data_IF_650764977646
#
_entry.id   IF_650764977646
#
_cell.length_a   1.000
_cell.length_b   1.000
_cell.length_c   1.000
_cell.angle_alpha   90.00
_cell.angle_beta   90.00
_cell.angle_gamma   90.00
#
_symmetry.space_group_name_H-M   'P 1'
#
loop_
_entity.id
_entity.type
_entity.pdbx_description
1 polymer ?
#
# COMPACT_ATOMS: atom_id res chain seq x y z
N UNK A 1 6.65 -22.03 -35.39
CA UNK A 1 5.52 -21.80 -34.30
C UNK A 1 5.89 -21.29 -32.79
N UNK A 2 6.70 -19.82 -32.34
CA UNK A 2 7.22 -19.74 -31.50
C UNK A 2 5.93 -20.15 -30.04
N UNK A 3 6.35 -21.16 -29.40
CA UNK A 3 5.55 -21.60 -28.21
C UNK A 3 5.54 -19.78 -27.24
N UNK A 4 4.83 -19.32 -26.96
CA UNK A 4 4.85 -17.91 -26.03
C UNK A 4 5.40 -18.18 -24.51
N UNK A 5 6.26 -17.49 -24.39
CA UNK A 5 7.05 -17.51 -22.98
C UNK A 5 5.55 -17.94 -21.92
N UNK A 6 5.45 -18.75 -20.90
CA UNK A 6 3.93 -18.95 -20.32
C UNK A 6 4.41 -18.50 -18.99
N UNK A 7 3.96 -17.01 -18.54
CA UNK A 7 4.22 -16.23 -17.14
C UNK A 7 3.31 -17.03 -16.10
N UNK A 8 3.43 -17.81 -15.59
CA UNK A 8 2.95 -18.00 -14.16
C UNK A 8 3.97 -17.50 -12.65
N UNK A 9 2.87 -16.95 -11.69
CA UNK A 9 3.44 -16.80 -10.29
C UNK A 9 2.43 -17.34 -9.45
N UNK A 10 2.30 -17.61 -8.27
CA UNK A 10 1.76 -18.32 -7.29
C UNK A 10 1.95 -17.77 -5.73
N UNK A 11 1.19 -17.57 -5.14
CA UNK A 11 1.60 -17.34 -3.48
C UNK A 11 0.43 -18.30 -2.45
N UNK A 12 0.67 -17.56 -1.43
CA UNK A 12 -0.27 -17.97 -0.21
C UNK A 12 -1.05 -16.39 0.74
N UNK A 13 -1.99 -16.47 0.51
CA UNK A 13 -2.13 -15.57 1.98
C UNK A 13 -3.16 -16.22 3.01
N UNK A 14 -3.15 -15.39 4.34
CA UNK A 14 -4.13 -15.67 5.73
C UNK A 14 -5.36 -14.33 5.22
N UNK A 15 -6.21 -14.87 5.18
CA UNK A 15 -7.44 -14.11 5.03
C UNK A 15 -7.58 -13.53 6.48
N UNK A 16 -8.57 -12.10 6.19
CA UNK A 16 -8.79 -11.81 7.29
C UNK A 16 -10.51 -11.50 6.73
N UNK A 17 -10.58 -12.21 6.04
CA UNK A 17 -12.11 -11.85 5.66
C UNK A 17 -12.76 -10.66 5.08
N UNK A 18 -11.96 -9.69 4.51
CA UNK A 18 -12.20 -8.33 3.80
C UNK A 18 -11.32 -8.46 2.35
N UNK A 19 -12.18 -7.95 1.36
CA UNK A 19 -11.66 -7.49 0.16
C UNK A 19 -10.00 -7.48 0.19
N UNK A 20 -9.43 -7.96 -1.18
CA UNK A 20 -7.84 -8.18 -0.77
C UNK A 20 -7.66 -7.59 -2.19
N UNK A 21 -6.43 -6.94 -2.13
CA UNK A 21 -5.43 -6.91 -3.66
C UNK A 21 -4.46 -7.78 -3.64
N UNK A 22 -4.39 -8.07 -4.78
CA UNK A 22 -2.81 -9.05 -5.15
C UNK A 22 -2.38 -8.28 -6.40
N UNK A 23 -0.92 -8.14 -5.57
CA UNK A 23 -0.04 -7.23 -6.42
C UNK A 23 0.76 -8.36 -7.36
N UNK A 24 0.66 -8.18 -8.81
CA UNK A 24 0.80 -9.12 -9.86
C UNK A 24 1.91 -8.54 -10.72
N UNK A 25 2.77 -8.95 -11.34
CA UNK A 25 3.69 -8.22 -12.19
C UNK A 25 3.25 -8.20 -13.63
N UNK A 26 2.35 -8.84 -14.18
CA UNK A 26 1.30 -8.89 -15.09
C UNK A 26 0.22 -9.14 -15.07
N UNK A 27 -0.46 -8.76 -16.23
CA UNK A 27 -1.77 -8.97 -16.63
C UNK A 27 -2.18 -10.41 -16.37
N UNK A 28 -3.03 -11.12 -15.60
CA UNK A 28 -3.52 -12.57 -15.54
C UNK A 28 -4.39 -12.90 -16.75
N UNK A 29 -4.34 -13.85 -18.09
CA UNK A 29 -5.55 -14.44 -18.76
C UNK A 29 -6.27 -14.94 -17.60
N UNK A 30 -5.85 -15.68 -16.48
CA UNK A 30 -5.83 -16.63 -15.82
C UNK A 30 -5.53 -16.49 -14.56
N UNK A 31 -6.51 -16.82 -13.51
CA UNK A 31 -6.27 -16.83 -12.25
C UNK A 31 -7.12 -17.62 -11.61
N UNK A 32 -6.62 -18.75 -10.23
CA UNK A 32 -7.07 -19.38 -9.76
C UNK A 32 -6.79 -19.50 -8.46
N UNK A 33 -7.37 -19.55 -7.22
CA UNK A 33 -7.50 -19.53 -5.85
C UNK A 33 -8.12 -21.19 -5.22
N UNK A 34 -7.22 -21.19 -3.86
CA UNK A 34 -8.05 -22.55 -3.70
C UNK A 34 -7.87 -22.27 -1.78
N UNK A 35 -9.04 -22.40 -1.11
CA UNK A 35 -8.80 -22.27 0.23
C UNK A 35 -8.37 -23.75 0.58
N UNK A 36 -7.04 -23.84 1.32
CA UNK A 36 -7.03 -24.73 1.81
C UNK A 36 -7.26 -25.25 3.18
N UNK A 37 -7.60 -24.26 4.26
CA UNK A 37 -8.29 -24.54 5.50
C UNK A 37 -9.84 -25.09 4.94
N UNK A 38 -10.62 -24.90 3.97
CA UNK A 38 -11.99 -24.92 3.88
C UNK A 38 -11.67 -26.28 2.91
N UNK A 39 -10.89 -26.57 2.49
CA UNK A 39 -10.73 -27.71 1.65
C UNK A 39 -11.42 -29.27 1.70
N UNK A 40 -11.36 -29.49 3.26
CA UNK A 40 -12.12 -30.79 3.64
C UNK A 40 -13.31 -30.38 4.95
N UNK A 41 -13.89 -29.01 4.73
CA UNK A 41 -14.79 -28.81 6.24
C UNK A 41 -16.45 -29.03 5.21
N UNK A 42 -16.81 -29.58 6.20
CA UNK A 42 -18.46 -29.57 6.41
C UNK A 42 -19.31 -28.43 6.55
N UNK A 43 -19.49 -27.51 5.75
CA UNK A 43 -19.79 -26.33 6.14
C UNK A 43 -21.62 -26.25 6.64
N UNK A 44 -22.13 -25.96 7.43
CA UNK A 44 -23.39 -25.52 7.59
C UNK A 44 -23.76 -24.09 6.40
N UNK A 45 -23.15 -23.27 6.35
CA UNK A 45 -22.76 -22.03 5.43
C UNK A 45 -22.09 -22.63 3.92
N UNK A 46 -22.39 -22.09 2.86
CA UNK A 46 -21.49 -22.15 1.87
C UNK A 46 -20.00 -21.52 1.89
N UNK A 47 -19.22 -22.13 1.70
CA UNK A 47 -17.73 -21.77 1.92
C UNK A 47 -17.16 -21.52 0.68
N UNK A 48 -16.52 -20.94 -0.37
CA UNK A 48 -15.44 -20.94 -1.36
C UNK A 48 -14.67 -22.08 -1.10
N UNK A 49 -14.34 -23.34 -1.80
CA UNK A 49 -12.84 -24.07 -1.72
C UNK A 49 -12.43 -23.49 -2.70
N UNK A 50 -13.06 -23.02 -3.89
CA UNK A 50 -11.91 -22.60 -5.37
C UNK A 50 -12.96 -21.94 -5.68
N UNK A 51 -11.82 -21.05 -6.74
CA UNK A 51 -12.52 -19.69 -7.40
C UNK A 51 -11.77 -19.79 -8.50
N UNK A 52 -12.39 -19.35 -9.65
CA UNK A 52 -11.31 -19.08 -10.88
C UNK A 52 -12.10 -18.03 -11.63
N UNK A 53 -11.22 -17.13 -12.20
CA UNK A 53 -11.43 -16.12 -13.05
C UNK A 53 -10.69 -16.19 -14.80
N UNK A 54 -11.14 -15.71 -15.52
CA UNK A 54 -10.26 -15.34 -16.76
C UNK A 54 -10.82 -13.88 -17.09
N UNK A 55 -9.57 -13.06 -17.90
CA UNK A 55 -9.70 -11.76 -18.62
C UNK A 55 -10.92 -11.14 -19.35
N UNK A 56 -11.67 -12.22 -19.78
CA UNK A 56 -12.63 -12.08 -20.85
C UNK A 56 -14.20 -11.99 -19.42
N UNK A 57 -14.28 -12.36 -18.40
CA UNK A 57 -14.77 -12.42 -17.52
C UNK A 57 -15.32 -10.67 -17.25
N UNK A 58 -16.86 -10.55 -16.81
CA UNK A 58 -16.59 -8.99 -16.82
C UNK A 58 -16.27 -8.92 -15.11
N UNK A 59 -16.10 -7.44 -14.52
CA UNK A 59 -15.51 -7.29 -13.66
C UNK A 59 -16.30 -7.77 -12.61
N UNK A 60 -15.78 -8.22 -11.24
CA UNK A 60 -16.60 -8.68 -9.91
C UNK A 60 -16.67 -9.99 -10.33
N UNK A 61 -16.65 -10.87 -11.17
CA UNK A 61 -17.10 -12.20 -11.83
C UNK A 61 -15.71 -13.21 -11.50
N UNK A 62 -16.75 -14.10 -11.10
CA UNK A 62 -15.88 -15.20 -11.01
C UNK A 62 -16.60 -17.24 -11.18
N UNK A 63 -15.65 -18.07 -11.09
CA UNK A 63 -16.51 -19.68 -11.21
C UNK A 63 -16.03 -19.48 -9.67
N UNK A 64 -16.80 -20.33 -8.91
CA UNK A 64 -16.53 -20.99 -7.62
C UNK A 64 -17.03 -22.13 -7.14
N UNK A 65 -16.48 -23.07 -6.71
CA UNK A 65 -16.89 -24.28 -6.02
C UNK A 65 -16.98 -24.35 -4.63
N UNK A 66 -18.28 -24.23 -4.37
CA UNK A 66 -18.23 -24.65 -2.69
C UNK A 66 -19.15 -25.78 -1.85
N UNK A 67 -19.08 -25.99 -0.64
CA UNK A 67 -20.10 -26.96 -0.27
C UNK A 67 -21.68 -26.14 -0.48
N UNK A 68 -22.16 -27.39 -0.33
CA UNK A 68 -23.63 -27.56 -0.53
C UNK A 68 -24.00 -27.52 1.22
N UNK A 69 -25.05 -26.65 1.30
CA UNK A 69 -25.35 -26.28 2.50
C UNK A 69 -26.00 -27.79 3.40
N UNK A 70 -25.14 -28.28 4.41
CA UNK A 70 -25.49 -29.41 5.39
C UNK A 70 -25.26 -30.83 4.35
N UNK A 71 -24.25 -30.88 3.40
CA UNK A 71 -24.12 -32.32 2.55
C UNK A 71 -22.74 -32.27 2.27
N UNK A 72 -22.31 -33.58 2.22
CA UNK A 72 -21.06 -33.85 1.62
C UNK A 72 -20.58 -33.85 0.40
N UNK A 73 -21.51 -32.64 -0.29
CA UNK A 73 -21.19 -32.65 -1.64
C UNK A 73 -20.77 -31.09 -1.77
N UNK A 74 -20.16 -31.32 -3.17
CA UNK A 74 -19.67 -29.89 -4.16
C UNK A 74 -20.27 -29.48 -4.60
N UNK A 75 -20.45 -27.76 -4.88
CA UNK A 75 -21.72 -27.14 -5.61
C UNK A 75 -20.68 -25.95 -6.75
N UNK A 76 -20.50 -26.04 -8.19
CA UNK A 76 -20.51 -25.19 -8.53
C UNK A 76 -21.22 -23.68 -9.05
N UNK A 77 -20.61 -22.46 -8.60
CA UNK A 77 -21.75 -21.33 -8.32
C UNK A 77 -20.76 -20.08 -9.43
N UNK A 78 -21.72 -19.70 -10.40
CA UNK A 78 -21.42 -18.17 -10.87
C UNK A 78 -21.22 -17.53 -10.25
N UNK A 79 -20.24 -16.66 -9.75
CA UNK A 79 -20.83 -15.18 -8.65
C UNK A 79 -20.86 -13.76 -9.80
N UNK A 80 -21.37 -13.03 -9.81
CA UNK A 80 -21.99 -12.62 -10.48
C UNK A 80 -21.31 -10.52 -9.75
N UNK A 81 -21.28 -10.80 -8.32
CA UNK A 81 -20.68 -9.80 -7.38
C UNK A 81 -19.55 -10.41 -6.84
N UNK A 82 -18.74 -9.11 -6.14
CA UNK A 82 -17.43 -9.40 -5.29
C UNK A 82 -16.78 -10.35 -5.34
N UNK A 83 -16.81 -10.91 -6.65
CA UNK A 83 -15.77 -12.20 -7.41
C UNK A 83 -14.34 -11.41 -7.93
N UNK A 84 -13.75 -11.43 -8.89
CA UNK A 84 -12.21 -11.50 -9.15
C UNK A 84 -12.13 -10.26 -10.07
N UNK A 85 -11.45 -9.16 -10.12
CA UNK A 85 -11.10 -8.21 -11.46
C UNK A 85 -9.84 -7.28 -11.21
N UNK A 86 -9.60 -7.29 -12.56
CA UNK A 86 -7.98 -6.02 -12.77
C UNK A 86 -8.71 -5.27 -11.78
N UNK A 87 -7.61 -4.55 -10.87
CA UNK A 87 -7.37 -3.03 -10.44
C UNK A 87 -7.32 -2.12 -12.08
N UNK A 88 -8.38 -1.03 -12.08
CA UNK A 88 -8.43 -0.30 -13.01
C UNK A 88 -8.39 1.30 -11.84
N UNK A 89 -8.03 2.35 -13.23
CA UNK A 89 -8.50 3.48 -12.52
C UNK A 89 -10.13 3.71 -12.82
N UNK A 90 -10.69 3.36 -13.71
CA UNK A 90 -11.85 3.31 -14.32
C UNK A 90 -13.04 2.39 -13.07
N UNK A 91 -12.25 2.10 -12.85
CA UNK A 91 -13.02 0.86 -11.54
C UNK A 91 -12.78 0.92 -10.21
N UNK A 92 -11.57 1.48 -9.87
CA UNK A 92 -11.06 1.97 -8.86
C UNK A 92 -10.91 3.26 -8.47
N UNK A 93 -12.02 3.66 -8.79
CA UNK A 93 -11.48 5.31 -8.72
C UNK A 93 -11.29 5.71 -6.97
N UNK A 94 -10.42 6.79 -7.03
CA UNK A 94 -10.30 7.58 -5.51
C UNK A 94 -11.38 7.61 -5.13
N UNK A 95 -11.47 7.32 -3.77
CA UNK A 95 -12.65 7.61 -2.96
C UNK A 95 -13.29 8.87 -3.03
N UNK A 96 -14.42 9.69 -2.70
CA UNK A 96 -15.08 10.41 -2.57
C UNK A 96 -14.25 11.01 -1.17
N UNK A 97 -14.04 12.09 -1.01
CA UNK A 97 -13.46 12.99 -0.14
C UNK A 97 -14.01 13.33 1.09
N UNK A 98 -14.06 12.70 2.23
CA UNK A 98 -14.26 12.66 3.85
C UNK A 98 -13.89 14.02 4.81
N UNK A 99 -14.82 15.10 5.13
CA UNK A 99 -13.94 15.79 5.81
C UNK A 99 -14.01 15.65 7.51
N UNK A 100 -12.92 16.05 7.94
CA UNK A 100 -12.25 16.18 9.18
C UNK A 100 -12.59 17.62 10.02
N UNK A 101 -12.49 16.94 11.50
CA UNK A 101 -12.30 18.35 12.33
C UNK A 101 -10.81 18.66 12.67
N UNK A 102 -10.00 17.55 12.86
CA UNK A 102 -8.65 18.26 13.66
C UNK A 102 -7.61 17.06 13.10
N UNK A 103 -6.48 17.64 13.24
CA UNK A 103 -5.19 16.44 13.17
C UNK A 103 -4.67 16.94 14.93
N UNK A 104 -4.40 16.05 15.45
CA UNK A 104 -3.17 16.27 16.92
C UNK A 104 -2.23 16.81 16.78
N UNK A 105 -1.44 17.48 17.73
CA UNK A 105 0.12 17.85 17.50
C UNK A 105 0.59 16.59 18.28
N UNK A 106 0.83 15.39 18.10
CA UNK A 106 1.31 14.35 18.81
C UNK A 106 1.99 13.59 17.67
N UNK A 107 2.81 12.28 18.80
CA UNK A 107 3.12 11.33 17.91
C UNK A 107 3.08 9.68 18.77
N UNK A 108 1.54 9.49 18.12
CA UNK A 108 1.59 9.38 16.45
C UNK A 108 0.61 11.00 16.69
N UNK A 109 0.34 11.38 15.51
CA UNK A 109 -1.05 12.56 15.20
C UNK A 109 -2.84 11.72 14.81
N UNK A 110 -3.21 12.12 15.62
CA UNK A 110 -4.76 11.32 15.49
C UNK A 110 -5.42 12.25 14.65
N UNK A 111 -6.16 11.71 13.66
CA UNK A 111 -7.09 12.19 12.61
C UNK A 111 -8.49 12.09 13.16
N UNK A 112 -9.04 13.13 13.07
CA UNK A 112 -10.92 13.09 13.64
C UNK A 112 -11.64 13.53 12.75
N UNK A 113 -12.60 12.74 12.28
CA UNK A 113 -13.32 12.32 11.14
C UNK A 113 -14.68 11.94 11.21
N UNK A 114 -15.70 12.08 10.86
CA UNK A 114 -16.68 11.28 11.20
C UNK A 114 -17.03 10.64 10.45
N UNK A 115 -17.58 8.71 11.21
CA UNK A 115 -17.47 7.64 10.02
C UNK A 115 -16.93 7.66 8.62
N UNK A 116 -15.59 7.96 9.43
CA UNK A 116 -14.45 8.21 7.90
C UNK A 116 -14.31 6.75 6.74
N UNK A 117 -14.83 5.71 7.40
CA UNK A 117 -15.00 4.20 6.81
C UNK A 117 -13.43 3.83 5.94
N UNK A 118 -12.33 4.35 6.86
CA UNK A 118 -11.39 3.69 7.10
C UNK A 118 -10.94 2.88 7.58
N UNK A 119 -10.33 1.65 7.42
CA UNK A 119 -9.35 0.94 7.96
C UNK A 119 -7.55 0.60 8.21
N UNK A 120 -7.38 0.01 9.38
CA UNK A 120 -5.72 -0.20 9.17
C UNK A 120 -5.35 -0.60 7.66
N UNK A 121 -4.25 -0.35 7.60
CA UNK A 121 -3.59 -0.84 6.16
C UNK A 121 -3.97 -0.04 5.11
N UNK A 122 -5.15 1.37 5.23
CA UNK A 122 -5.74 2.04 3.93
C UNK A 122 -4.53 3.20 3.45
N UNK A 123 -4.71 3.55 2.59
CA UNK A 123 -3.66 4.98 2.08
C UNK A 123 -4.33 6.26 2.02
N UNK A 124 -4.27 6.97 2.63
CA UNK A 124 -4.94 8.05 2.92
C UNK A 124 -4.19 8.97 2.22
N UNK A 125 -4.79 10.03 0.98
CA UNK A 125 -4.00 11.48 1.13
C UNK A 125 -5.13 12.50 2.20
N UNK A 126 -4.13 13.50 2.82
CA UNK A 126 -4.64 14.49 3.57
C UNK A 126 -4.51 15.91 2.51
N UNK A 127 -5.03 16.96 2.93
CA UNK A 127 -5.24 17.95 2.25
C UNK A 127 -6.49 19.16 2.72
N UNK A 128 -6.31 20.11 2.32
CA UNK A 128 -7.12 21.05 2.72
C UNK A 128 -7.20 21.93 4.56
N UNK A 129 -5.74 21.12 4.84
CA UNK A 129 -5.64 21.03 6.71
C UNK A 129 -5.62 22.34 6.86
N UNK A 130 -6.15 22.84 8.18
CA UNK A 130 -5.84 24.37 8.66
C UNK A 130 -4.94 24.29 9.56
N UNK A 131 -4.12 25.17 9.65
CA UNK A 131 -2.71 25.43 10.67
C UNK A 131 -1.43 24.36 10.80
N UNK A 132 -1.96 22.79 9.80
CA UNK A 132 -0.73 22.00 9.69
C UNK A 132 -0.67 21.72 8.24
N UNK A 133 -0.24 22.66 7.55
CA UNK A 133 0.26 22.82 5.96
C UNK A 133 1.02 21.98 5.36
N UNK A 134 2.33 21.94 6.56
CA UNK A 134 3.58 21.23 6.09
C UNK A 134 3.26 19.70 5.74
N UNK A 135 1.71 19.22 5.88
CA UNK A 135 1.53 17.78 5.80
C UNK A 135 0.29 18.04 4.41
N UNK A 136 0.07 18.89 4.34
CA UNK A 136 -1.07 19.02 3.27
C UNK A 136 -0.63 18.67 1.96
N UNK A 137 -1.18 17.06 1.27
CA UNK A 137 -0.78 16.50 0.36
C UNK A 137 -0.20 15.44 0.26
N UNK A 138 0.51 15.30 1.22
CA UNK A 138 1.12 13.69 1.93
C UNK A 138 -0.14 12.35 1.78
N UNK A 139 0.55 11.87 1.38
CA UNK A 139 0.29 10.52 2.07
C UNK A 139 0.30 9.86 3.23
N UNK A 140 -0.72 9.28 3.76
CA UNK A 140 -0.45 8.28 5.27
C UNK A 140 -0.93 7.06 5.15
N UNK A 141 -0.13 6.33 5.58
CA UNK A 141 -0.81 4.93 6.09
C UNK A 141 -1.34 4.85 7.12
N UNK A 142 -2.36 4.46 7.38
CA UNK A 142 -3.55 4.29 8.45
C UNK A 142 -3.17 2.93 9.47
N UNK A 143 -2.55 3.16 10.54
CA UNK A 143 -2.42 1.99 11.38
C UNK A 143 -2.77 1.62 12.72
N UNK A 144 -4.17 2.65 13.67
CA UNK A 144 -4.90 2.42 14.34
C UNK A 144 -6.22 3.16 13.72
N UNK A 145 -7.13 2.42 14.17
CA UNK A 145 -8.73 3.14 14.04
C UNK A 145 -9.36 2.88 15.48
N UNK A 146 -8.70 4.04 16.39
CA UNK A 146 -9.56 4.12 17.81
C UNK A 146 -10.95 3.20 17.93
N UNK A 147 -11.55 4.79 17.31
CA UNK A 147 -13.26 4.46 16.97
C UNK A 147 -13.51 4.98 15.18
N UNK A 148 -14.68 5.06 14.88
CA UNK A 148 -15.50 5.00 13.68
C UNK A 148 -15.23 6.59 13.45
N UNK A 149 -14.83 7.57 14.70
CA UNK A 149 -14.65 8.86 13.87
C UNK A 149 -12.92 9.11 14.19
N UNK A 150 -12.40 8.49 14.22
CA UNK A 150 -11.06 8.46 14.25
C UNK A 150 -9.82 7.63 13.97
N UNK A 151 -8.73 8.13 13.37
CA UNK A 151 -7.38 7.22 13.21
C UNK A 151 -6.37 7.86 13.36
N UNK A 152 -5.33 7.02 13.20
CA UNK A 152 -3.72 7.34 13.74
C UNK A 152 -3.12 7.40 12.34
N UNK A 153 -1.80 8.29 12.06
CA UNK A 153 -1.44 8.33 10.87
C UNK A 153 0.42 8.08 11.34
N UNK A 154 0.66 6.90 11.79
CA UNK A 154 2.30 6.77 12.50
C UNK A 154 3.01 7.07 11.42
N UNK A 155 3.90 6.75 11.88
CA UNK A 155 5.76 7.23 11.21
C UNK A 155 5.56 8.77 10.84
N UNK A 156 4.66 10.19 11.53
CA UNK A 156 4.80 10.93 11.32
C UNK A 156 4.74 11.64 12.57
N UNK A 157 5.93 12.45 13.39
CA UNK A 157 6.19 13.26 14.51
C UNK A 157 5.61 14.58 14.41
N UNK A 158 4.66 14.52 14.76
CA UNK A 158 3.85 16.21 14.85
C UNK A 158 3.60 16.51 16.17
N UNK A 159 4.72 16.66 17.20
CA UNK A 159 4.51 17.28 18.74
C UNK A 159 5.21 18.49 18.03
N UNK A 160 6.52 18.57 17.01
CA UNK A 160 7.27 19.86 16.79
C UNK A 160 6.20 21.04 15.99
N UNK A 161 4.86 20.43 15.90
CA UNK A 161 3.81 21.35 15.15
C UNK A 161 3.38 23.06 16.04
N UNK A 162 3.38 23.78 15.15
CA UNK A 162 2.93 24.93 16.24
C UNK A 162 1.59 24.98 16.87
N UNK A 163 0.54 24.24 16.35
CA UNK A 163 -0.66 23.98 16.71
C UNK A 163 -0.87 22.77 15.71
N UNK A 164 -2.44 21.90 16.70
CA UNK A 164 -3.17 21.46 16.06
C UNK A 164 -3.81 21.41 15.31
N UNK A 165 -4.59 20.84 13.92
CA UNK A 165 -5.31 21.44 12.78
C UNK A 165 -6.67 21.13 13.45
N UNK A 166 -7.55 22.32 12.64
CA UNK A 166 -9.17 22.61 12.86
C UNK A 166 -9.76 21.96 11.82
N UNK A 167 -9.18 21.54 10.70
CA UNK A 167 -9.75 20.68 9.51
C UNK A 167 -8.90 20.24 8.61
N UNK A 168 -9.54 19.02 8.42
CA UNK A 168 -9.03 18.35 6.95
C UNK A 168 -9.63 17.64 6.31
N UNK A 169 -9.04 17.39 5.06
CA UNK A 169 -9.92 16.70 4.29
C UNK A 169 -9.33 15.22 4.20
N UNK A 170 -9.78 13.85 3.85
CA UNK A 170 -8.81 12.79 3.74
C UNK A 170 -10.12 12.62 2.30
N UNK A 171 -9.02 11.47 1.67
CA UNK A 171 -9.46 10.43 0.95
C UNK A 171 -8.82 9.43 0.94
N UNK A 172 -9.82 8.00 0.79
CA UNK A 172 -8.53 7.09 0.53
C UNK A 172 -8.25 6.75 -0.73
N UNK A 173 -6.97 5.86 -0.99
CA UNK A 173 -6.28 5.75 -2.23
C UNK A 173 -6.64 4.15 -2.41
N UNK A 174 -7.46 3.93 -3.26
CA UNK A 174 -7.88 2.15 -3.37
C UNK A 174 -6.66 1.85 -3.87
N UNK A 175 -5.58 1.98 -4.36
CA UNK A 175 -4.53 1.43 -4.67
C UNK A 175 -3.28 2.90 -4.34
N UNK A 176 -2.36 2.46 -3.99
CA UNK A 176 -0.97 3.63 -3.97
C UNK A 176 -0.80 3.92 -5.38
N UNK A 177 -1.16 5.04 -6.09
CA UNK A 177 -1.25 5.41 -7.31
C UNK A 177 -0.01 5.60 -7.74
N UNK A 178 1.14 5.42 -7.41
CA UNK A 178 2.80 5.54 -7.39
C UNK A 178 3.11 4.25 -7.86
N UNK A 179 2.43 3.82 -9.24
CA UNK A 179 3.00 2.24 -9.73
C UNK A 179 4.09 2.48 -10.41
N UNK A 180 5.48 2.90 -9.77
CA UNK A 180 6.77 2.56 -10.19
C UNK A 180 6.98 1.92 -9.00
N UNK A 181 7.82 0.67 -9.14
CA UNK A 181 8.76 -0.17 -8.68
C UNK A 181 9.80 0.01 -8.73
N UNK A 182 10.65 0.18 -7.68
CA UNK A 182 10.47 1.03 -5.99
C UNK A 182 9.49 2.40 -6.42
N UNK A 183 9.04 2.33 -5.45
CA UNK A 183 7.88 3.55 -5.51
C UNK A 183 8.40 4.94 -4.60
N UNK A 184 8.26 6.09 -5.19
CA UNK A 184 9.16 7.40 -4.45
C UNK A 184 7.81 7.45 -3.53
N UNK A 185 8.68 7.91 -2.07
CA UNK A 185 7.92 7.99 -0.81
C UNK A 185 8.20 9.15 -0.08
N UNK A 186 7.38 9.91 0.15
CA UNK A 186 7.19 11.43 1.19
C UNK A 186 8.16 11.05 2.29
N UNK A 187 9.19 11.21 2.98
CA UNK A 187 10.01 11.66 3.84
C UNK A 187 9.45 12.47 5.12
N UNK A 188 9.33 11.68 6.56
CA UNK A 188 9.02 12.79 7.96
C UNK A 188 10.05 12.56 8.65
N UNK A 189 11.04 11.70 8.61
CA UNK A 189 12.26 12.07 9.16
C UNK A 189 13.49 11.55 8.59
N UNK A 190 14.62 12.13 9.07
CA UNK A 190 15.85 11.67 8.50
C UNK A 190 16.69 12.11 9.45
N UNK A 191 17.53 11.18 10.55
CA UNK A 191 18.66 11.47 11.42
C UNK A 191 20.00 11.59 11.22
N UNK A 192 20.56 13.07 11.44
CA UNK A 192 21.79 13.14 11.60
C UNK A 192 22.82 12.34 12.26
N UNK A 193 23.25 11.32 11.79
CA UNK A 193 23.87 10.55 12.12
C UNK A 193 24.96 9.56 11.13
N UNK A 194 25.82 9.02 11.63
CA UNK A 194 26.91 7.94 10.59
C UNK A 194 26.39 7.55 9.73
N UNK A 195 25.07 6.79 9.75
CA UNK A 195 24.23 6.10 8.78
C UNK A 195 22.82 6.86 9.11
N UNK A 196 22.20 7.42 7.93
CA UNK A 196 20.97 8.33 8.12
C UNK A 196 19.75 6.99 8.48
N UNK A 197 19.17 7.31 9.08
CA UNK A 197 17.93 6.58 9.14
C UNK A 197 16.73 7.33 8.61
N UNK A 198 16.12 7.20 7.42
CA UNK A 198 14.98 7.91 7.01
C UNK A 198 13.81 7.12 7.24
N UNK A 199 12.78 7.94 7.67
CA UNK A 199 11.53 8.01 8.26
C UNK A 199 10.31 7.80 7.17
N UNK A 200 9.85 7.25 6.66
CA UNK A 200 8.58 7.17 5.29
C UNK A 200 7.29 7.20 5.53
N UNK A 201 6.21 8.01 4.86
CA UNK A 201 4.86 8.69 5.68
C UNK A 201 3.54 7.17 4.96
N UNK A 202 4.33 6.01 3.96
CA UNK A 202 3.57 5.44 3.52
C UNK A 202 4.81 4.02 3.57
N UNK A 203 3.95 2.74 3.95
CA UNK A 203 5.13 1.00 3.68
C UNK A 203 5.39 1.36 2.40
N UNK A 204 7.28 1.41 2.34
CA UNK A 204 8.12 1.67 1.23
C UNK A 204 8.34 0.66 0.31
N UNK A 205 8.12 -0.84 0.55
CA UNK A 205 8.24 -1.66 -0.26
C UNK A 205 9.70 -1.92 -0.69
N UNK A 206 10.81 -1.25 0.03
CA UNK A 206 11.96 -1.13 -0.39
C UNK A 206 12.54 -2.41 -0.19
N UNK A 207 13.84 -2.85 -0.05
CA UNK A 207 14.96 -4.04 0.17
C UNK A 207 15.49 -3.40 0.11
N UNK A 208 16.73 -4.36 1.42
CA UNK A 208 18.62 -4.18 1.38
C UNK A 208 19.02 -4.61 0.42
N UNK A 209 20.02 -3.16 -0.10
CA UNK A 209 20.88 -3.26 -1.23
C UNK A 209 20.78 -2.60 -2.34
N UNK A 210 19.38 -2.10 -1.67
CA UNK A 210 18.49 -0.92 -3.19
C UNK A 210 19.51 0.35 -3.61
N UNK A 211 19.66 1.34 -4.00
CA UNK A 211 20.09 2.70 -4.01
C UNK A 211 18.92 3.55 -3.95
N UNK A 212 18.44 4.75 -3.22
CA UNK A 212 17.88 5.82 -3.16
C UNK A 212 18.97 7.09 -3.35
N UNK A 213 17.75 8.15 -4.04
CA UNK A 213 18.23 9.36 -4.10
C UNK A 213 17.51 10.14 -3.40
N UNK A 214 17.49 10.60 -1.94
CA UNK A 214 17.41 11.51 -0.97
C UNK A 214 16.85 12.61 -1.64
N UNK A 215 15.44 13.08 -2.13
CA UNK A 215 15.34 14.96 -2.05
C UNK A 215 14.87 15.72 -1.13
N UNK A 216 15.07 16.48 -0.66
CA UNK A 216 15.46 17.44 0.93
C UNK A 216 15.06 18.33 0.06
N UNK A 217 14.46 19.65 0.12
CA UNK A 217 14.59 21.19 -0.05
C UNK A 217 15.21 21.85 1.30
N UNK A 218 15.36 23.10 0.97
CA UNK A 218 16.16 23.51 1.96
C UNK A 218 15.08 24.28 3.48
N UNK A 219 13.88 24.17 2.97
CA UNK A 219 12.48 24.28 3.74
C UNK A 219 12.72 23.25 4.62
N UNK A 220 13.30 22.08 4.62
CA UNK A 220 13.53 20.98 5.87
C UNK A 220 14.72 21.36 6.52
N UNK A 221 15.37 21.90 6.54
CA UNK A 221 16.47 22.31 7.28
C UNK A 221 17.74 21.37 6.27
N UNK A 222 17.96 20.61 6.63
CA UNK A 222 18.66 19.15 5.97
C UNK A 222 18.98 19.09 4.28
N UNK A 223 19.39 20.42 4.12
CA UNK A 223 19.87 20.39 2.63
C UNK A 223 20.77 19.91 2.09
N UNK A 224 21.97 19.18 2.81
CA UNK A 224 23.16 18.71 2.83
C UNK A 224 22.73 17.30 1.63
N UNK A 225 21.52 17.02 2.11
CA UNK A 225 21.33 15.59 2.14
C UNK A 225 20.60 15.42 -0.01
N UNK A 226 20.15 17.00 0.04
CA UNK A 226 19.71 16.62 -1.41
C UNK A 226 20.09 16.40 -2.25
N UNK A 227 19.57 14.96 -3.39
CA UNK A 227 20.75 14.33 -4.63
C UNK A 227 21.49 13.40 -4.28
N UNK A 228 21.66 13.05 -2.57
CA UNK A 228 22.69 12.26 -2.69
C UNK A 228 21.71 10.86 -2.73
N UNK A 229 23.02 9.87 -2.94
CA UNK A 229 22.73 8.37 -3.11
C UNK A 229 23.26 7.89 -2.10
N UNK A 230 21.99 6.85 -1.59
CA UNK A 230 22.91 6.43 -0.88
C UNK A 230 22.52 4.25 -0.82
N UNK A 231 22.90 3.53 -0.48
CA UNK A 231 22.34 2.20 -0.20
C UNK A 231 21.97 1.60 1.03
N UNK A 232 20.41 0.95 0.64
CA UNK A 232 19.78 0.81 2.04
C UNK A 232 20.47 -0.34 2.26
N UNK A 233 21.00 -0.43 4.00
CA UNK A 233 21.94 -1.01 4.56
C UNK A 233 21.26 -1.97 5.59
N UNK A 234 20.14 -1.03 6.17
CA UNK A 234 18.79 -1.90 6.92
C UNK A 234 17.78 -1.50 6.86
N UNK A 235 16.34 -2.45 7.11
CA UNK A 235 14.93 -2.17 7.25
C UNK A 235 14.42 -2.36 8.50
N UNK A 236 13.39 -1.21 8.90
CA UNK A 236 12.64 -1.54 10.06
C UNK A 236 11.19 -1.20 9.35
N UNK A 237 10.26 -2.39 9.61
CA UNK A 237 9.16 -2.37 8.69
C UNK A 237 8.11 -1.95 9.75
N UNK A 238 8.18 -2.17 11.10
CA UNK A 238 7.26 -1.79 11.95
C UNK A 238 7.95 0.37 12.45
N UNK A 239 9.15 0.31 12.02
CA UNK A 239 8.88 1.87 12.39
C UNK A 239 8.52 2.55 11.02
N UNK A 240 8.63 1.56 9.74
CA UNK A 240 8.79 2.60 8.25
C UNK A 240 9.99 3.00 7.93
N UNK A 241 10.97 2.62 8.13
CA UNK A 241 12.21 3.17 8.54
C UNK A 241 13.34 2.50 7.14
N UNK A 242 14.08 3.05 6.61
CA UNK A 242 15.30 2.56 6.08
C UNK A 242 16.71 3.51 6.79
N UNK A 243 17.67 2.12 6.85
CA UNK A 243 18.93 3.12 6.72
C UNK A 243 20.07 3.35 5.81
N UNK A 244 20.52 4.06 5.41
CA UNK A 244 21.26 4.42 4.18
C UNK A 244 23.01 4.40 5.00
N UNK A 245 24.14 4.37 4.01
CA UNK A 245 25.19 4.40 4.17
C UNK A 245 25.41 5.87 4.09
N UNK A 246 24.65 6.61 3.42
CA UNK A 246 24.81 8.15 3.90
C UNK A 246 25.29 8.61 5.67
N UNK A 247 26.43 9.15 5.26
CA UNK A 247 26.57 9.64 6.46
C UNK A 247 26.70 11.17 6.70
N UNK A 248 25.64 11.39 7.60
CA UNK A 248 24.75 13.04 7.56
C UNK A 248 24.74 13.39 8.86
N UNK A 249 25.98 12.95 9.84
CA UNK A 249 26.41 13.36 11.38
C UNK A 249 26.38 14.66 11.26
N UNK A 250 27.12 15.32 9.92
CA UNK A 250 27.79 16.60 9.96
C UNK A 250 26.70 17.87 9.68
N UNK A 251 25.24 17.85 8.93
CA UNK A 251 24.26 17.83 8.23
C UNK A 251 23.60 18.74 9.20
N UNK A 252 22.76 19.83 8.85
CA UNK A 252 21.34 20.06 9.65
C UNK A 252 20.45 19.36 9.72
N UNK A 253 20.22 19.56 10.95
CA UNK A 253 18.81 18.71 10.98
C UNK A 253 17.28 18.64 10.28
N UNK A 254 16.90 17.53 10.33
CA UNK A 254 15.92 17.60 9.45
C UNK A 254 14.69 18.48 10.77
N UNK A 255 13.48 19.10 10.11
CA UNK A 255 12.67 19.61 10.64
C UNK A 255 11.80 20.08 9.65
N UNK A 256 10.60 19.86 9.89
CA UNK A 256 9.15 20.79 9.25
C UNK A 256 9.39 21.98 9.16
N UNK A 257 9.02 22.35 7.78
CA UNK A 257 8.59 24.16 7.95
C UNK A 257 7.51 24.19 8.75
N UNK A 258 7.68 26.10 9.31
CA UNK A 258 6.28 26.24 9.78
C UNK A 258 5.19 26.18 9.07
N UNK A 259 4.12 25.91 9.28
CA UNK A 259 2.70 26.06 8.22
C UNK A 259 2.70 27.60 7.72
N UNK A 260 3.44 28.29 7.49
CA UNK A 260 3.59 29.58 7.23
C UNK A 260 4.21 29.03 5.96
N UNK A 261 5.24 29.25 6.33
CA UNK A 261 6.38 28.75 4.96
C UNK A 261 5.61 27.53 4.27
N UNK A 262 5.32 26.78 4.58
CA UNK A 262 4.03 25.62 3.75
C UNK A 262 2.87 26.17 2.81
N UNK A 263 2.71 27.66 3.23
CA UNK A 263 1.50 27.66 2.97
C UNK A 263 2.03 28.72 1.20
N UNK A 264 3.44 28.93 1.56
CA UNK A 264 3.60 29.95 0.33
C UNK A 264 4.17 28.93 -0.98
N UNK A 265 4.07 27.42 -0.21
CA UNK A 265 4.65 26.16 -1.25
C UNK A 265 5.80 25.68 -1.16
N UNK A 266 5.66 24.51 -0.36
CA UNK A 266 7.00 24.00 -0.48
C UNK A 266 7.42 22.45 -1.57
N UNK A 267 8.19 22.10 -1.73
CA UNK A 267 8.17 20.60 -2.26
C UNK A 267 8.57 19.56 -0.97
N UNK A 268 7.87 18.48 -0.91
CA UNK A 268 8.50 17.31 -0.07
C UNK A 268 9.41 16.77 -0.22
N UNK A 269 9.96 16.39 0.67
CA UNK A 269 11.11 15.80 0.85
C UNK A 269 10.87 14.55 0.23
N UNK A 270 11.23 13.59 -0.41
CA UNK A 270 11.12 12.31 -0.81
C UNK A 270 12.46 11.47 -1.38
N UNK A 271 12.07 9.83 -1.03
CA UNK A 271 13.19 9.28 -1.86
C UNK A 271 12.80 8.34 -2.79
N UNK A 272 13.38 8.63 -3.87
CA UNK A 272 13.31 8.07 -5.20
C UNK A 272 14.86 7.00 -5.72
N UNK A 273 14.09 5.87 -5.84
CA UNK A 273 14.98 4.49 -6.01
C UNK A 273 15.25 4.84 -7.49
N UNK A 274 16.83 4.54 -7.29
CA UNK A 274 17.39 4.50 -8.69
C UNK A 274 18.31 3.38 -9.08
N UNK A 275 18.76 1.98 -8.22
CA UNK A 275 19.06 1.08 -8.36
C UNK A 275 19.11 0.07 -7.67
N UNK A 276 19.82 -1.16 -7.79
CA UNK A 276 19.84 -1.94 -6.81
C UNK A 276 21.96 -2.00 -6.86
N UNK A 277 22.68 -2.45 -5.57
CA UNK A 277 23.69 -2.62 -5.58
C UNK A 277 24.11 -4.47 -5.70
N UNK A 278 24.68 -4.79 -6.67
CA UNK A 278 25.42 -5.77 -6.62
C UNK A 278 24.88 -5.97 -8.58
N UNK A 279 24.86 -7.97 -8.56
CA UNK A 279 24.72 -8.26 -9.78
C UNK A 279 23.61 -9.29 -10.27
N UNK A 280 22.47 -8.79 -9.10
CA UNK A 280 21.13 -8.98 -8.58
C UNK A 280 20.68 -8.05 -9.72
N UNK A 281 19.48 -8.08 -10.64
CA UNK A 281 18.90 -7.03 -11.04
C UNK A 281 17.71 -7.24 -10.03
N UNK A 282 17.41 -6.89 -9.31
CA UNK A 282 16.46 -7.77 -8.44
C UNK A 282 15.63 -5.96 -8.33
N UNK A 283 16.25 -4.90 -8.50
CA UNK A 283 15.74 -3.63 -8.31
C UNK A 283 15.46 -2.72 -9.61
N UNK A 284 14.36 -1.66 -9.74
CA UNK A 284 13.87 -0.47 -10.06
C UNK A 284 14.28 -0.02 -11.82
N UNK A 285 14.69 -1.46 -12.09
CA UNK A 285 14.61 -0.99 -14.06
C UNK A 285 13.41 -0.99 -14.59
N UNK A 286 12.67 -2.05 -13.83
CA UNK A 286 10.70 -2.22 -14.47
C UNK A 286 9.95 -1.43 -14.37
N UNK A 287 9.55 -0.77 -14.76
CA UNK A 287 8.19 0.42 -14.66
C UNK A 287 7.04 -0.56 -14.75
N UNK A 288 6.95 -1.55 -13.59
CA UNK A 288 5.77 -2.79 -13.33
C UNK A 288 4.30 -1.74 -12.66
N UNK A 289 4.02 -0.24 -13.82
CA UNK A 289 2.77 -0.37 -12.96
C UNK A 289 1.79 -1.48 -12.60
N UNK A 290 1.60 -1.39 -11.74
CA UNK A 290 0.60 -2.49 -10.66
C UNK A 290 -1.01 -3.33 -11.70
N UNK A 291 -0.31 -4.10 -12.24
CA UNK A 291 -1.18 -4.87 -12.98
C UNK A 291 -2.05 -5.68 -11.97
N UNK A 292 -2.80 -5.48 -10.52
CA UNK A 292 -3.13 -6.39 -9.95
C UNK A 292 -4.96 -6.70 -10.32
N UNK A 293 -4.81 -7.78 -8.90
CA UNK A 293 -6.39 -8.37 -9.02
C UNK A 293 -6.94 -7.93 -7.85
N UNK A 294 -7.93 -7.45 -7.91
CA UNK A 294 -9.15 -7.61 -7.14
C UNK A 294 -9.86 -8.36 -6.17
N UNK A 295 -9.86 -9.11 -5.21
CA UNK A 295 -10.22 -10.51 -4.64
C UNK A 295 -11.44 -9.58 -3.64
N UNK A 296 -12.77 -10.08 -4.03
CA UNK A 296 -13.61 -9.49 -3.60
C UNK A 296 -14.25 -10.23 -2.14
N UNK A 297 -15.17 -10.13 -1.61
CA UNK A 297 -15.60 -10.79 -0.08
C UNK A 297 -15.89 -12.07 -0.45
N UNK A 298 -16.46 -12.33 -2.06
CA UNK A 298 -17.10 -13.74 -2.13
C UNK A 298 -16.10 -14.81 -2.72
N UNK A 299 -14.70 -14.22 -2.63
CA UNK A 299 -13.73 -15.28 -3.22
C UNK A 299 -12.39 -15.05 -2.11
N UNK A 300 -12.56 -13.97 -1.67
CA UNK A 300 -10.99 -13.98 -0.28
C UNK A 300 -10.90 -15.16 0.77
N UNK A 301 -12.07 -15.72 0.90
CA UNK A 301 -11.95 -16.52 2.25
C UNK A 301 -12.64 -15.98 3.52
N UNK A 302 -12.98 -16.74 4.77
CA UNK A 302 -13.15 -15.74 5.80
C UNK A 302 -12.27 -15.83 6.46
N UNK A 303 -12.03 -14.93 7.83
CA UNK A 303 -11.12 -14.91 8.39
C UNK A 303 -9.83 -16.29 9.26
N UNK A 304 -8.81 -16.03 9.33
CA UNK A 304 -7.84 -16.97 9.44
C UNK A 304 -8.02 -18.22 8.42
N UNK A 305 -8.50 -18.07 7.22
CA UNK A 305 -8.63 -19.14 5.86
C UNK A 305 -7.01 -19.10 5.70
N UNK A 306 -6.01 -19.97 5.03
CA UNK A 306 -4.91 -20.26 4.47
C UNK A 306 -5.46 -20.15 2.97
N UNK A 307 -5.25 -19.43 1.93
CA UNK A 307 -5.70 -19.39 0.94
C UNK A 307 -4.48 -18.93 -0.20
N UNK A 308 -4.18 -20.12 -1.03
CA UNK A 308 -2.76 -20.37 -2.34
C UNK A 308 -4.06 -20.08 -3.37
N UNK A 309 -2.97 -19.38 -4.79
CA UNK A 309 -3.11 -18.69 -5.57
C UNK A 309 -2.24 -18.67 -6.21
N UNK A 310 -2.74 -18.80 -7.95
CA UNK A 310 -1.77 -18.96 -9.05
C UNK A 310 -2.49 -17.90 -10.28
N UNK A 311 -1.66 -17.33 -10.40
CA UNK A 311 -1.68 -16.40 -11.57
C UNK A 311 -1.03 -16.74 -12.82
N UNK A 312 -1.77 -17.01 -14.14
CA UNK A 312 -0.91 -16.81 -15.02
C UNK A 312 -1.70 -15.75 -16.41
N UNK A 313 -0.46 -15.89 -17.16
CA UNK A 313 -0.72 -15.41 -18.58
C UNK A 313 -0.24 -16.19 -19.55
N UNK A 314 -1.23 -15.95 -21.11
CA UNK A 314 -0.75 -16.68 -22.06
C UNK A 314 -2.15 -17.68 -22.15
N UNK A 315 -1.71 -18.65 -23.10
CA UNK A 315 -3.22 -19.52 -23.69
C UNK A 315 -2.90 -20.81 -22.83
N UNK A 316 -3.65 -20.87 -21.58
CA UNK A 316 -3.82 -22.16 -20.80
C UNK A 316 -4.02 -22.76 -21.56
N UNK A 317 -3.13 -24.15 -21.68
CA UNK A 317 -3.54 -25.71 -22.01
C UNK A 317 -4.48 -26.11 -20.69
N UNK A 318 -5.76 -26.18 -20.95
CA UNK A 318 -7.01 -26.84 -20.59
C UNK A 318 -7.18 -28.44 -20.29
#
# INVERSE_FOLDING_TARGET
>A
MSTPIHGQISGSYVSDGNARVLDLRFEPTYFKLMNQTNFNTMGVTPVVKRAWWFSTLASDEAFTVQNTTAALTDESVFITTGGIRPINTATDPVEAAVVGTAITAASPPVVTMTAHGYSIGDVVRLYSTTAMLQIAGMEFTITDVPDANSFEIDYLDASGFAAAATAVTARRLPFDPQDFAPKNRFVTNITAAANAVITLSVDHGYQVDEIITVRCTPDFGMSEIDQLQGQITAIDTTLNTVTTDIDSSAFTAFAFPTSAVAAAGVTFPQTVPVGDFGNVLTGSIDNQAIIGLRLGLSVVGVADDVVHWIATTGLVQV
#
